data_IF_098109649084
#
_entry.id   IF_098109649084
#
_cell.length_a   1.000
_cell.length_b   1.000
_cell.length_c   1.000
_cell.angle_alpha   90.00
_cell.angle_beta   90.00
_cell.angle_gamma   90.00
#
_symmetry.space_group_name_H-M   'P 1'
#
loop_
_entity.id
_entity.type
_entity.pdbx_description
1 polymer ?
#
# COMPACT_ATOMS: atom_id res chain seq x y z
N UNK A 1 10.91 1.80 -16.66
CA UNK A 1 11.84 2.28 -15.68
C UNK A 1 12.88 3.37 -16.28
N UNK A 2 13.21 4.27 -14.85
CA UNK A 2 14.12 5.78 -15.54
C UNK A 2 15.25 5.33 -16.33
N UNK A 3 16.43 5.70 -16.59
CA UNK A 3 17.74 5.65 -16.82
C UNK A 3 18.29 5.44 -15.79
N UNK A 4 19.57 4.50 -15.37
CA UNK A 4 19.87 5.08 -13.81
C UNK A 4 19.56 4.27 -12.78
N UNK A 5 18.23 3.41 -13.19
CA UNK A 5 17.80 2.73 -12.09
C UNK A 5 18.73 1.98 -11.72
N UNK A 6 18.40 1.14 -10.17
CA UNK A 6 19.28 0.22 -10.21
C UNK A 6 18.66 -1.29 -10.16
N UNK A 7 18.07 -1.79 -10.29
CA UNK A 7 17.36 -3.17 -10.67
C UNK A 7 17.51 -3.88 -8.69
N UNK A 8 17.24 -4.32 -8.01
CA UNK A 8 17.23 -5.07 -6.65
C UNK A 8 16.90 -6.23 -6.91
N UNK A 9 17.16 -7.31 -7.13
CA UNK A 9 17.25 -8.98 -7.11
C UNK A 9 16.48 -9.53 -6.36
N UNK A 10 16.42 -8.93 -4.94
CA UNK A 10 15.20 -9.37 -3.95
C UNK A 10 14.24 -9.08 -3.99
N UNK A 11 13.71 -7.29 -4.89
CA UNK A 11 12.66 -7.27 -5.38
C UNK A 11 11.86 -7.47 -6.47
N UNK A 12 12.88 -8.26 -7.23
CA UNK A 12 12.26 -9.04 -8.20
C UNK A 12 11.59 -10.62 -7.44
N UNK A 13 12.80 -11.11 -6.94
CA UNK A 13 11.68 -12.10 -6.05
C UNK A 13 10.88 -11.96 -5.29
N UNK A 14 10.20 -11.17 -4.47
CA UNK A 14 9.32 -10.76 -3.89
C UNK A 14 8.05 -10.28 -4.53
N UNK A 15 8.02 -9.46 -5.77
CA UNK A 15 7.29 -8.90 -6.55
C UNK A 15 6.73 -10.08 -7.45
N UNK A 16 7.64 -10.81 -7.88
CA UNK A 16 7.22 -11.92 -8.84
C UNK A 16 8.02 -11.34 -10.43
N UNK A 17 8.61 -10.11 -10.42
CA UNK A 17 8.72 -9.81 -11.73
C UNK A 17 9.85 -10.61 -12.64
N UNK A 18 10.42 -10.41 -13.66
CA UNK A 18 11.57 -10.67 -14.57
C UNK A 18 12.14 -9.48 -14.90
N UNK A 19 13.80 -9.56 -14.95
CA UNK A 19 14.51 -8.21 -15.42
C UNK A 19 13.88 -8.09 -16.69
N UNK A 20 13.65 -9.05 -17.58
CA UNK A 20 13.37 -8.60 -19.05
C UNK A 20 11.78 -8.02 -19.14
N UNK A 21 10.50 -8.25 -18.12
CA UNK A 21 9.83 -7.48 -18.42
C UNK A 21 9.36 -5.92 -17.57
N UNK A 22 10.78 -5.45 -16.84
CA UNK A 22 10.91 -4.64 -16.30
C UNK A 22 11.93 -3.54 -17.40
N UNK A 23 12.83 -4.39 -18.46
CA UNK A 23 12.91 -3.57 -19.01
C UNK A 23 12.63 -3.37 -20.57
N UNK A 24 11.32 -3.99 -20.75
CA UNK A 24 10.37 -3.77 -21.83
C UNK A 24 9.99 -2.18 -22.18
N UNK A 25 10.75 -1.98 -23.35
CA UNK A 25 10.86 -0.69 -23.82
C UNK A 25 9.37 -0.43 -24.15
N UNK A 26 8.12 -1.28 -24.66
CA UNK A 26 6.88 -1.26 -24.64
C UNK A 26 6.04 -0.76 -23.69
N UNK A 27 6.34 -0.70 -22.91
CA UNK A 27 5.78 -0.33 -21.43
C UNK A 27 5.81 1.40 -21.10
N UNK A 28 5.07 1.63 -20.35
CA UNK A 28 4.94 2.99 -20.21
C UNK A 28 5.91 3.76 -20.05
N UNK A 29 6.61 4.64 -19.65
CA UNK A 29 7.68 5.13 -19.09
C UNK A 29 7.44 5.24 -17.59
N UNK A 30 8.34 5.42 -16.73
CA UNK A 30 7.71 5.91 -15.03
C UNK A 30 7.56 7.18 -15.32
N UNK A 31 7.71 8.39 -15.85
CA UNK A 31 7.37 9.71 -15.74
C UNK A 31 5.99 9.75 -16.67
N UNK A 32 5.58 8.77 -17.91
CA UNK A 32 4.15 9.05 -17.97
C UNK A 32 3.21 8.35 -17.18
N UNK A 33 3.79 7.22 -16.51
CA UNK A 33 3.03 6.39 -15.60
C UNK A 33 2.28 7.74 -14.42
N UNK A 34 3.47 8.40 -13.92
CA UNK A 34 3.39 8.79 -13.30
C UNK A 34 2.68 10.26 -13.37
N UNK A 35 2.25 10.64 -14.26
CA UNK A 35 1.60 11.89 -15.04
C UNK A 35 0.36 10.88 -15.15
N UNK A 36 -0.23 10.20 -15.90
CA UNK A 36 -1.63 9.43 -15.89
C UNK A 36 -2.03 9.75 -14.33
N UNK A 37 -1.29 9.06 -13.35
CA UNK A 37 -1.67 9.06 -11.77
C UNK A 37 -2.30 10.39 -11.46
N UNK A 38 -1.24 11.42 -11.86
CA UNK A 38 -1.72 12.69 -11.34
C UNK A 38 -2.88 13.17 -11.77
N UNK A 39 -2.67 12.78 -13.10
CA UNK A 39 -4.41 13.32 -14.06
C UNK A 39 -5.38 12.89 -13.53
N UNK A 40 -5.40 11.52 -12.90
CA UNK A 40 -6.44 10.81 -12.27
C UNK A 40 -6.80 10.89 -10.31
N UNK A 41 -5.72 11.67 -9.96
CA UNK A 41 -5.82 11.54 -8.66
C UNK A 41 -6.35 13.23 -8.17
N UNK A 42 -7.27 13.68 -8.99
CA UNK A 42 -7.90 14.79 -8.92
C UNK A 42 -8.58 15.22 -7.30
N UNK A 43 -9.07 14.43 -6.57
CA UNK A 43 -10.54 14.78 -6.02
C UNK A 43 -10.10 14.53 -4.23
N UNK A 44 -9.09 13.47 -4.25
CA UNK A 44 -8.28 13.95 -2.61
C UNK A 44 -7.45 13.36 -2.83
N UNK A 45 -6.29 14.44 -2.16
CA UNK A 45 -4.77 14.43 -2.33
C UNK A 45 -4.12 13.46 -0.89
N UNK A 46 -5.29 13.18 0.04
CA UNK A 46 -4.80 12.33 1.42
C UNK A 46 -4.19 10.96 0.82
N UNK A 47 -3.29 10.22 1.19
CA UNK A 47 -2.55 9.24 0.69
C UNK A 47 -2.62 8.26 1.88
N UNK A 48 -3.61 7.34 2.14
CA UNK A 48 -3.11 6.20 2.91
C UNK A 48 -2.69 4.81 2.61
N UNK A 49 -2.33 4.51 3.17
CA UNK A 49 -1.46 3.15 2.79
C UNK A 49 -1.17 2.33 4.12
N UNK A 50 -0.24 1.34 4.05
CA UNK A 50 0.83 0.67 4.86
C UNK A 50 2.41 1.39 5.00
N UNK A 51 2.64 1.79 6.13
CA UNK A 51 3.97 3.03 5.97
C UNK A 51 3.89 3.55 4.59
N UNK A 52 3.02 4.49 4.44
CA UNK A 52 2.88 4.94 3.25
C UNK A 52 3.14 6.18 2.83
N UNK A 53 4.67 6.45 3.87
CA UNK A 53 5.68 7.60 3.36
C UNK A 53 6.69 7.04 2.04
N UNK A 54 6.72 5.47 2.21
CA UNK A 54 7.91 5.08 0.80
C UNK A 54 6.92 5.46 -0.15
N UNK A 55 5.22 5.02 -0.29
CA UNK A 55 4.31 4.56 -1.76
C UNK A 55 4.59 6.26 -2.03
N UNK A 56 3.89 7.42 -0.70
CA UNK A 56 4.56 8.54 -0.97
C UNK A 56 5.68 9.49 -1.61
N UNK A 57 6.51 9.06 -1.58
CA UNK A 57 8.14 9.78 -1.55
C UNK A 57 8.67 8.85 -2.86
N UNK A 58 8.10 7.52 -3.05
CA UNK A 58 8.64 6.88 -4.49
C UNK A 58 7.92 7.74 -5.59
N UNK A 59 6.38 8.33 -5.38
CA UNK A 59 5.59 8.41 -6.20
C UNK A 59 6.44 10.23 -6.63
N UNK A 60 6.48 10.64 -5.48
CA UNK A 60 7.01 12.78 -5.07
C UNK A 60 8.68 12.44 -6.14
N UNK A 61 9.23 11.25 -6.29
CA UNK A 61 10.76 11.13 -6.46
C UNK A 61 10.36 11.11 -8.40
N UNK A 62 9.31 10.40 -8.59
CA UNK A 62 8.87 9.70 -9.72
C UNK A 62 8.50 11.32 -10.60
N UNK A 63 7.64 11.63 -9.53
CA UNK A 63 7.23 13.19 -10.19
C UNK A 63 8.14 14.57 -10.61
N UNK A 64 9.23 14.21 -9.82
CA UNK A 64 9.87 15.01 -9.97
C UNK A 64 11.35 14.73 -10.79
N UNK A 65 11.27 13.61 -10.84
CA UNK A 65 12.35 13.32 -12.21
C UNK A 65 11.58 13.88 -13.88
N UNK A 66 10.07 13.67 -13.46
CA UNK A 66 9.21 13.93 -14.48
C UNK A 66 8.99 15.63 -15.12
N UNK A 67 9.40 16.52 -14.12
CA UNK A 67 9.51 17.44 -14.00
C UNK A 67 7.73 18.17 -13.53
N UNK A 68 6.89 17.35 -13.04
CA UNK A 68 5.24 17.64 -12.64
C UNK A 68 5.40 17.80 -11.22
N UNK A 69 4.70 18.96 -10.99
CA UNK A 69 3.72 19.35 -9.58
C UNK A 69 3.52 18.16 -9.01
N UNK A 70 3.93 18.18 -7.60
CA UNK A 70 3.14 17.25 -6.28
C UNK A 70 2.56 17.13 -5.65
N UNK A 71 0.82 17.28 -5.87
CA UNK A 71 -0.64 18.05 -5.44
C UNK A 71 -0.57 17.01 -3.81
N UNK A 72 -0.29 16.27 -3.80
CA UNK A 72 -0.61 15.39 -2.30
C UNK A 72 0.26 16.06 -1.47
N UNK A 73 -0.42 15.99 -0.10
CA UNK A 73 -0.10 16.39 1.49
C UNK A 73 0.74 15.86 1.64
N UNK A 74 1.54 16.15 2.38
CA UNK A 74 2.52 15.59 3.56
C UNK A 74 1.91 14.50 4.30
N UNK A 75 0.61 14.98 5.16
CA UNK A 75 -0.08 13.90 5.95
C UNK A 75 -0.60 12.66 5.10
N UNK A 76 -0.23 11.88 5.94
CA UNK A 76 -0.67 10.25 5.24
C UNK A 76 -1.26 9.99 6.29
N UNK A 77 -2.32 8.48 5.94
CA UNK A 77 -2.96 7.70 6.94
C UNK A 77 -2.04 6.14 6.64
N UNK A 78 -1.74 6.23 7.73
CA UNK A 78 -0.66 4.84 8.22
C UNK A 78 -2.02 3.73 8.28
N UNK A 79 -2.05 2.58 8.04
CA UNK A 79 -2.77 1.39 8.52
C UNK A 79 -2.23 1.58 9.43
N UNK A 80 -0.72 0.85 10.26
CA UNK A 80 -0.40 0.24 11.14
C UNK A 80 -0.90 1.27 12.18
N UNK A 81 -0.88 2.74 12.36
CA UNK A 81 -0.85 3.31 13.64
C UNK A 81 -2.70 3.70 13.21
N UNK A 82 -3.34 3.28 12.50
CA UNK A 82 -4.78 3.04 12.34
C UNK A 82 -5.17 1.85 13.27
N UNK A 83 -4.60 0.71 12.86
CA UNK A 83 -4.47 -1.02 13.28
C UNK A 83 -4.17 -0.64 15.13
N UNK A 84 -3.00 -0.21 15.20
CA UNK A 84 -2.77 0.04 16.43
C UNK A 84 -3.60 0.84 17.25
N UNK A 85 -3.78 1.39 16.63
CA UNK A 85 -5.31 2.45 17.50
C UNK A 85 -6.31 1.84 17.77
N UNK A 86 -6.63 1.20 16.69
CA UNK A 86 -8.36 0.14 17.28
C UNK A 86 -7.62 -0.76 17.97
N UNK A 87 -6.91 -1.94 17.66
CA UNK A 87 -6.43 -2.61 18.81
C UNK A 87 -6.45 -2.14 20.45
N UNK A 88 -5.85 -1.37 20.72
CA UNK A 88 -5.46 -0.86 21.97
C UNK A 88 -6.71 0.05 22.84
N UNK A 89 -7.93 0.51 21.27
CA UNK A 89 -9.36 0.75 22.26
C UNK A 89 -10.01 -0.37 22.36
N UNK A 90 -9.62 -1.52 22.01
CA UNK A 90 -10.45 -2.92 22.07
C UNK A 90 -9.52 -3.52 23.31
N UNK A 91 -8.87 -3.09 23.71
CA UNK A 91 -7.93 -3.56 25.02
C UNK A 91 -6.84 -4.95 24.47
N UNK A 92 -7.00 -4.99 23.39
CA UNK A 92 -6.13 -5.94 22.48
C UNK A 92 -4.70 -5.17 22.68
N UNK A 93 -3.51 -5.93 22.72
CA UNK A 93 -2.27 -5.55 23.15
C UNK A 93 -1.58 -5.93 21.39
N UNK A 94 -1.09 -5.02 20.94
CA UNK A 94 -0.58 -5.08 19.49
C UNK A 94 0.81 -6.03 19.76
N UNK A 95 0.80 -6.73 18.36
CA UNK A 95 2.07 -7.57 18.77
C UNK A 95 3.31 -6.57 18.70
N UNK A 96 4.58 -7.55 19.11
CA UNK A 96 5.65 -6.34 19.40
C UNK A 96 6.96 -7.70 19.32
N UNK A 97 7.95 -7.02 18.31
CA UNK A 97 9.18 -7.75 17.93
C UNK A 97 10.44 -6.82 18.21
N UNK A 98 11.45 -7.15 18.90
CA UNK A 98 12.12 -6.06 18.74
C UNK A 98 12.22 -4.91 19.21
N UNK A 99 11.61 -4.62 20.62
CA UNK A 99 11.23 -3.24 21.21
C UNK A 99 10.52 -2.57 20.20
N UNK A 100 9.39 -2.77 19.51
CA UNK A 100 8.74 -2.14 18.15
C UNK A 100 7.25 -3.21 18.23
N UNK A 101 6.19 -2.30 17.50
CA UNK A 101 5.13 -2.70 16.55
C UNK A 101 5.87 -4.01 16.23
N UNK A 102 5.21 -5.18 15.60
CA UNK A 102 5.41 -5.71 14.87
C UNK A 102 3.88 -6.07 13.98
N UNK A 103 3.15 -4.79 13.89
CA UNK A 103 2.14 -4.89 12.92
C UNK A 103 2.66 -4.28 11.57
N UNK A 104 3.00 -5.67 10.79
CA UNK A 104 3.13 -5.53 9.17
C UNK A 104 1.78 -5.67 8.37
N UNK A 105 1.67 -5.24 6.98
CA UNK A 105 0.24 -5.56 6.37
C UNK A 105 -0.17 -6.82 6.68
N UNK A 106 0.43 -7.76 6.36
CA UNK A 106 -0.08 -9.24 6.91
C UNK A 106 -1.09 -9.52 8.42
N UNK A 107 -0.12 -8.81 9.75
CA UNK A 107 -0.76 -8.68 10.76
C UNK A 107 -2.14 -7.87 11.10
N UNK A 108 -1.95 -6.63 10.25
CA UNK A 108 -3.57 -6.41 10.02
C UNK A 108 -4.30 -6.14 9.22
N UNK A 109 -4.36 -7.17 8.34
CA UNK A 109 -5.21 -8.30 7.59
C UNK A 109 -5.77 -8.60 8.06
N UNK A 110 -5.05 -10.04 9.02
CA UNK A 110 -5.83 -11.06 9.57
C UNK A 110 -6.28 -10.27 10.68
N UNK A 111 -5.89 -9.22 11.39
CA UNK A 111 -6.42 -8.42 12.84
C UNK A 111 -8.02 -7.90 12.09
N UNK A 112 -8.10 -7.67 10.68
CA UNK A 112 -9.66 -7.43 10.57
C UNK A 112 -10.20 -8.69 9.83
N UNK A 113 -9.84 -10.16 10.14
CA UNK A 113 -10.16 -10.98 9.47
C UNK A 113 -10.09 -11.21 7.88
N UNK A 114 -9.34 -10.59 7.63
CA UNK A 114 -8.93 -11.16 6.03
C UNK A 114 -7.74 -12.16 5.90
N UNK A 115 -7.46 -12.77 4.92
CA UNK A 115 -6.15 -13.39 4.61
C UNK A 115 -5.43 -12.58 4.52
N UNK A 116 -3.81 -13.04 4.71
CA UNK A 116 -2.72 -12.63 4.59
C UNK A 116 -2.37 -12.52 2.76
N UNK A 117 -1.54 -11.23 1.99
CA UNK A 117 -1.51 -11.09 1.21
C UNK A 117 -0.87 -12.18 -0.03
N UNK A 118 -1.26 -12.72 -0.64
CA UNK A 118 -0.89 -13.83 -1.58
C UNK A 118 0.59 -13.58 -2.18
N UNK A 119 1.30 -14.27 -2.50
CA UNK A 119 2.53 -14.53 -3.01
C UNK A 119 2.71 -14.85 -4.65
N UNK A 120 3.45 -14.38 -5.25
CA UNK A 120 4.38 -13.06 -5.13
C UNK A 120 3.72 -11.98 -5.22
N UNK A 121 4.22 -10.71 -3.99
CA UNK A 121 3.27 -9.30 -3.78
C UNK A 121 2.88 -8.97 -5.09
N UNK A 122 1.57 -8.51 -5.10
CA UNK A 122 1.35 -7.70 -6.00
C UNK A 122 0.25 -6.53 -6.04
N UNK A 123 0.89 -5.60 -6.54
CA UNK A 123 0.72 -4.00 -5.63
C UNK A 123 -0.75 -3.65 -5.78
N UNK A 124 -1.32 -4.06 -6.78
CA UNK A 124 -2.89 -4.09 -7.08
C UNK A 124 -4.12 -4.42 -6.12
N UNK A 125 -3.06 -5.92 -5.76
CA UNK A 125 -3.68 -6.75 -4.72
C UNK A 125 -3.88 -6.34 -3.26
N UNK A 126 -2.38 -6.01 -3.05
CA UNK A 126 -2.21 -5.20 -1.70
C UNK A 126 -3.05 -4.17 -1.10
N UNK A 127 -2.63 -3.42 -2.64
CA UNK A 127 -4.29 -1.69 -2.65
C UNK A 127 -5.33 -2.47 -2.08
N UNK A 128 -6.27 -3.23 -2.81
CA UNK A 128 -7.55 -3.50 -2.76
C UNK A 128 -7.29 -3.94 -1.28
N UNK A 129 -6.67 -5.23 -0.97
CA UNK A 129 -6.72 -5.85 0.36
C UNK A 129 -6.81 -4.62 1.50
N UNK A 130 -5.63 -3.67 1.51
CA UNK A 130 -5.50 -2.39 2.10
C UNK A 130 -6.91 -1.38 2.31
N UNK A 131 -7.19 -1.13 1.17
CA UNK A 131 -8.72 -0.35 1.04
C UNK A 131 -9.14 -0.98 1.75
N UNK A 132 -9.77 -2.04 1.73
CA UNK A 132 -10.67 -3.33 2.65
C UNK A 132 -10.53 -3.27 3.94
N UNK A 133 -9.49 -3.17 4.70
CA UNK A 133 -9.18 -3.47 5.68
C UNK A 133 -8.70 -1.84 6.74
N UNK A 134 -8.81 -0.67 5.61
CA UNK A 134 -8.94 0.48 6.36
C UNK A 134 -10.71 0.79 6.45
N UNK A 135 -11.68 0.00 5.48
CA UNK A 135 -12.57 0.08 5.62
C UNK A 135 -13.25 -0.38 6.68
N UNK A 136 -13.04 -1.61 7.36
CA UNK A 136 -13.06 -2.30 8.39
C UNK A 136 -12.66 -1.87 9.53
N UNK A 137 -11.57 -1.34 9.71
CA UNK A 137 -10.95 -0.03 11.00
C UNK A 137 -11.60 0.66 11.49
N UNK A 138 -11.89 1.68 10.42
CA UNK A 138 -12.59 2.70 10.29
C UNK A 138 -14.20 3.32 10.21
N UNK A 139 -14.75 1.70 9.43
CA UNK A 139 -16.35 2.00 9.24
C UNK A 139 -17.38 0.78 10.05
N UNK A 140 -16.07 -0.33 10.14
CA UNK A 140 -17.16 -1.56 10.71
C UNK A 140 -18.09 -1.60 9.65
N UNK A 141 -16.94 -2.06 7.76
CA UNK A 141 -17.50 -2.10 7.21
C UNK A 141 -16.87 -3.01 5.71
N UNK A 142 -17.50 -3.95 5.28
CA UNK A 142 -16.78 -4.48 4.28
C UNK A 142 -17.30 -4.19 2.96
N UNK A 143 -16.06 -3.70 2.08
CA UNK A 143 -15.59 -2.25 0.88
C UNK A 143 -15.80 -3.75 -0.29
N UNK A 144 -15.04 -4.41 -0.59
CA UNK A 144 -15.21 -5.05 -1.79
C UNK A 144 -15.98 -6.70 -1.95
N UNK A 145 -16.61 -6.86 -3.28
CA UNK A 145 -17.37 -7.89 -2.82
C UNK A 145 -16.41 -9.48 -3.11
N UNK A 146 -15.34 -9.47 -3.27
CA UNK A 146 -14.42 -10.30 -3.00
C UNK A 146 -14.03 -11.14 -1.68
N UNK A 147 -13.94 -10.01 -0.97
CA UNK A 147 -14.10 -10.33 0.78
C UNK A 147 -15.20 -10.23 1.40
N UNK A 148 -15.83 -10.39 1.17
CA UNK A 148 -18.15 -10.11 1.92
C UNK A 148 -18.55 -11.54 2.55
N UNK A 149 -17.25 -12.96 1.93
CA UNK A 149 -17.32 -13.92 2.96
C UNK A 149 -16.13 -13.76 4.46
N UNK A 150 -15.35 -12.72 4.33
CA UNK A 150 -14.55 -12.88 5.53
C UNK A 150 -15.58 -11.99 6.35
N UNK A 151 -15.69 -12.43 7.88
CA UNK A 151 -16.44 -11.55 8.68
C UNK A 151 -15.58 -10.79 9.58
N UNK A 152 -15.70 -9.52 9.74
CA UNK A 152 -15.17 -8.48 10.82
C UNK A 152 -15.40 -9.14 12.12
N UNK A 153 -13.93 -9.35 12.36
CA UNK A 153 -13.66 -10.01 14.07
C UNK A 153 -14.79 -9.38 15.11
N UNK A 154 -15.31 -8.18 15.32
CA UNK A 154 -15.20 -7.17 16.09
C UNK A 154 -16.54 -6.90 16.35
N UNK A 155 -17.33 -7.19 15.31
CA UNK A 155 -19.09 -6.88 14.42
C UNK A 155 -19.68 -8.19 15.02
#
# INVERSE_FOLDING_TARGET
MWDGAHIDEDALAVNGFKEEEIKDKTKKSEGDLVAEFLKWAKEDHMIAGHNPSFDRDFLRHAAMRAHLNWPFAHRTIDSHSVCWTHMTLQKIKPPMKNQRSALDLDAVLVYCGLPEEPNPHNALVGAQMEAEGFSRLLDNKKLLEEFEKYEIPWV
#
